data_IF_218140939749
#
_entry.id   IF_218140939749
#
_cell.length_a   1.000
_cell.length_b   1.000
_cell.length_c   1.000
_cell.angle_alpha   90.00
_cell.angle_beta   90.00
_cell.angle_gamma   90.00
#
_symmetry.space_group_name_H-M   'P 1'
#
loop_
_entity.id
_entity.type
_entity.pdbx_description
1 polymer ?
#
# COMPACT_ATOMS: atom_id res chain seq x y z
N UNK A 1 -10.45 -19.55 11.74
CA UNK A 1 -9.21 -19.26 11.68
C UNK A 1 -8.88 -17.88 10.61
N UNK A 2 -8.78 -16.93 11.29
CA UNK A 2 -8.64 -15.23 10.83
C UNK A 2 -7.38 -15.42 10.32
N UNK A 3 -6.38 -15.47 8.97
CA UNK A 3 -5.62 -15.08 8.57
C UNK A 3 -5.47 -13.77 8.73
N UNK A 4 -6.09 -12.71 8.38
CA UNK A 4 -5.90 -11.60 8.22
C UNK A 4 -5.56 -10.99 9.74
N UNK A 5 -5.93 -11.36 10.47
CA UNK A 5 -5.71 -10.19 12.01
C UNK A 5 -3.58 -10.36 11.89
N UNK A 6 -3.40 -12.00 11.55
CA UNK A 6 -1.56 -12.01 11.58
C UNK A 6 -1.30 -10.87 10.40
N UNK A 7 -1.66 -10.91 9.23
CA UNK A 7 -1.62 -10.16 8.09
C UNK A 7 -1.18 -8.43 8.85
N UNK A 8 -2.19 -8.09 9.29
CA UNK A 8 -2.69 -6.62 9.77
C UNK A 8 -1.69 -6.75 10.29
N UNK A 9 -1.32 -7.48 11.66
CA UNK A 9 -0.18 -7.36 12.73
C UNK A 9 1.25 -7.24 11.99
N UNK A 10 1.22 -7.56 11.06
CA UNK A 10 3.02 -7.39 9.99
C UNK A 10 2.84 -6.06 9.36
N UNK A 11 1.30 -6.08 8.71
CA UNK A 11 1.77 -4.86 7.77
C UNK A 11 1.80 -3.83 8.62
N UNK A 12 1.34 -3.37 10.13
CA UNK A 12 1.47 -2.68 10.69
C UNK A 12 2.87 -2.06 11.08
N UNK A 13 3.76 -3.54 11.61
CA UNK A 13 4.67 -3.40 11.97
C UNK A 13 6.00 -3.10 11.05
N UNK A 14 5.32 -3.34 9.92
CA UNK A 14 6.74 -2.77 8.77
C UNK A 14 6.25 -1.21 8.37
N UNK A 15 4.95 -0.91 8.29
CA UNK A 15 4.97 0.67 8.07
C UNK A 15 5.63 1.65 9.50
N UNK A 16 5.42 0.87 10.45
CA UNK A 16 6.28 1.63 11.61
C UNK A 16 7.86 2.16 11.40
N UNK A 17 8.21 1.40 10.82
CA UNK A 17 9.77 1.71 9.79
C UNK A 17 9.76 2.85 8.97
N UNK A 18 8.62 3.19 8.47
CA UNK A 18 8.50 4.34 7.67
C UNK A 18 9.22 3.94 6.42
N UNK A 19 9.00 2.95 5.17
CA UNK A 19 9.99 2.56 4.37
C UNK A 19 9.52 3.61 3.21
N UNK A 20 10.33 4.13 2.66
CA UNK A 20 10.17 5.18 1.39
C UNK A 20 9.13 4.76 0.34
N UNK A 21 9.07 3.29 0.25
CA UNK A 21 7.92 2.46 -0.70
C UNK A 21 7.67 1.18 0.08
N UNK A 22 6.42 0.89 0.13
CA UNK A 22 5.37 -0.55 0.26
C UNK A 22 4.51 -1.01 -0.96
N UNK A 23 4.80 -2.29 -1.30
CA UNK A 23 4.35 -3.14 -2.26
C UNK A 23 3.72 -4.28 -1.46
N UNK A 24 2.11 -4.64 -1.65
CA UNK A 24 2.00 -5.85 -1.26
C UNK A 24 1.59 -7.13 -2.31
N UNK A 25 1.91 -7.96 -2.37
CA UNK A 25 2.00 -8.90 -3.49
C UNK A 25 0.92 -9.50 -3.11
N UNK A 26 -0.16 -10.22 -3.85
CA UNK A 26 -0.95 -11.21 -3.71
C UNK A 26 -1.39 -12.03 -5.19
N UNK A 27 -0.12 -12.09 -5.83
CA UNK A 27 0.09 -13.38 -6.93
C UNK A 27 -0.24 -14.84 -6.13
N UNK A 28 0.19 -14.55 -5.07
CA UNK A 28 -0.17 -16.21 -4.80
C UNK A 28 -1.61 -16.97 -3.71
N UNK A 29 -2.46 -15.43 -3.77
CA UNK A 29 -3.49 -15.49 -3.58
C UNK A 29 -4.64 -15.75 -4.18
N UNK A 30 -5.28 -17.08 -3.59
CA UNK A 30 -6.03 -17.62 -4.00
C UNK A 30 -7.55 -17.25 -4.10
N UNK A 31 -7.65 -16.68 -2.46
CA UNK A 31 -8.98 -16.45 -1.46
C UNK A 31 -8.94 -14.78 -1.26
N UNK A 32 -9.61 -13.71 -1.93
CA UNK A 32 -9.97 -12.37 -1.22
C UNK A 32 -10.97 -12.47 -0.87
N UNK A 33 -11.59 -11.89 0.47
CA UNK A 33 -12.54 -11.80 1.23
C UNK A 33 -12.76 -9.50 1.58
N UNK A 34 -13.65 -9.72 1.95
CA UNK A 34 -14.24 -7.90 2.26
C UNK A 34 -13.06 -7.39 3.52
N UNK A 35 -12.38 -8.25 4.58
CA UNK A 35 -11.87 -8.45 5.57
C UNK A 35 -10.85 -7.72 4.93
N UNK A 36 -10.06 -8.62 3.42
CA UNK A 36 -8.86 -8.40 3.01
C UNK A 36 -8.49 -7.14 2.10
N UNK A 37 -9.90 -6.50 1.67
CA UNK A 37 -10.32 -5.40 1.11
C UNK A 37 -10.19 -4.12 2.32
N UNK A 38 -10.72 -4.47 3.25
CA UNK A 38 -10.74 -3.04 4.09
C UNK A 38 -9.19 -2.96 4.64
N UNK A 39 -8.18 -4.18 4.48
CA UNK A 39 -6.97 -4.11 5.22
C UNK A 39 -6.11 -3.26 4.49
N UNK A 40 -6.38 -3.40 2.74
CA UNK A 40 -6.14 -2.88 1.19
C UNK A 40 -5.96 -1.48 1.80
N UNK A 41 -7.04 -1.28 1.69
CA UNK A 41 -7.70 0.47 2.28
C UNK A 41 -7.51 1.29 3.27
N UNK A 42 -7.55 0.34 4.67
CA UNK A 42 -6.61 1.19 5.52
C UNK A 42 -5.06 1.08 5.40
N UNK A 43 -4.49 -0.02 4.44
CA UNK A 43 -2.66 -0.02 4.36
C UNK A 43 -3.06 1.77 3.36
N UNK A 44 -3.53 1.65 2.07
CA UNK A 44 -3.13 3.16 1.28
C UNK A 44 -3.65 4.25 2.11
N UNK A 45 -4.64 4.37 3.16
CA UNK A 45 -5.30 5.57 3.77
C UNK A 45 -3.51 5.54 4.48
N UNK A 46 -3.38 4.80 5.35
CA UNK A 46 -2.46 5.30 6.26
C UNK A 46 -0.51 5.32 4.93
N UNK A 47 -0.60 4.53 4.21
CA UNK A 47 0.83 5.37 3.78
C UNK A 47 0.48 6.14 3.06
N UNK A 48 -0.11 6.77 2.35
CA UNK A 48 -0.72 8.32 2.12
C UNK A 48 -0.58 9.43 3.14
N UNK A 49 -0.72 9.07 4.52
CA UNK A 49 -0.50 10.16 5.79
C UNK A 49 0.93 10.06 5.70
N UNK A 50 1.43 8.80 5.67
CA UNK A 50 3.19 8.68 6.09
C UNK A 50 3.86 9.09 5.20
N UNK A 51 3.62 9.92 4.13
CA UNK A 51 4.48 9.87 2.57
C UNK A 51 4.72 8.28 2.23
N UNK A 52 4.43 7.15 2.37
CA UNK A 52 4.94 6.13 1.69
C UNK A 52 4.46 5.82 0.38
N UNK A 53 5.22 5.90 -0.65
CA UNK A 53 4.86 5.37 -1.93
C UNK A 53 4.13 3.79 -1.63
N UNK A 54 3.10 3.56 -1.94
CA UNK A 54 2.58 2.32 -2.19
C UNK A 54 1.83 1.67 -3.24
N UNK A 55 2.01 0.28 -3.37
CA UNK A 55 1.51 -0.13 -4.55
C UNK A 55 1.00 -1.15 -3.96
N UNK A 56 0.08 -2.09 -4.60
CA UNK A 56 -0.65 -3.31 -4.66
C UNK A 56 -0.80 -4.23 -6.24
N UNK A 57 -0.13 -5.39 -6.27
CA UNK A 57 0.35 -6.86 -6.98
C UNK A 57 -0.26 -7.38 -7.01
N UNK A 58 -1.35 -7.63 -8.33
CA UNK A 58 -2.57 -8.47 -8.30
C UNK A 58 -2.43 -8.91 -9.84
N UNK A 59 -1.97 -10.75 -9.65
CA UNK A 59 -1.95 -11.37 -11.20
C UNK A 59 -3.22 -12.17 -11.37
N UNK A 60 -3.87 -12.35 -10.15
CA UNK A 60 -5.00 -13.11 -10.83
C UNK A 60 -6.44 -12.82 -10.47
N UNK A 61 -7.15 -13.66 -11.81
CA UNK A 61 -7.95 -12.70 -12.18
C UNK A 61 -9.46 -12.38 -11.06
N UNK A 62 -9.66 -13.63 -10.36
CA UNK A 62 -10.31 -13.38 -9.44
C UNK A 62 -10.57 -12.84 -8.16
N UNK A 63 -9.29 -12.16 -7.66
CA UNK A 63 -8.85 -11.25 -6.83
C UNK A 63 -9.00 -9.82 -7.24
N UNK A 64 -8.22 -9.76 -8.23
CA UNK A 64 -8.69 -8.29 -9.06
C UNK A 64 -10.49 -8.16 -9.63
N UNK A 65 -11.39 -8.81 -9.62
CA UNK A 65 -12.62 -8.97 -9.88
C UNK A 65 -13.12 -8.91 -8.43
N UNK A 66 -12.55 -9.22 -7.45
CA UNK A 66 -13.54 -8.60 -5.94
C UNK A 66 -12.91 -7.16 -5.86
N UNK A 67 -11.60 -6.65 -6.28
CA UNK A 67 -11.21 -5.15 -5.66
C UNK A 67 -12.61 -4.42 -6.48
N UNK A 68 -12.25 -4.65 -8.32
CA UNK A 68 -12.66 -4.09 -8.93
C UNK A 68 -14.70 -3.89 -8.47
N UNK A 69 -15.61 -5.11 -8.26
CA UNK A 69 -16.59 -5.11 -7.62
C UNK A 69 -16.97 -4.15 -6.35
N UNK A 70 -15.52 -4.12 -5.68
CA UNK A 70 -15.64 -2.73 -4.48
C UNK A 70 -15.16 -1.55 -4.65
N UNK A 71 -14.96 -1.60 -6.56
CA UNK A 71 -14.58 0.06 -6.50
C UNK A 71 -12.94 0.22 -6.01
N UNK A 72 -12.28 -0.89 -5.50
CA UNK A 72 -10.95 -0.73 -4.68
C UNK A 72 -9.71 -0.42 -6.00
N UNK A 73 -9.97 -0.78 -7.06
CA UNK A 73 -9.25 -0.81 -8.06
C UNK A 73 -9.05 0.68 -8.70
N UNK A 74 -10.06 1.69 -8.33
CA UNK A 74 -10.19 2.95 -8.75
C UNK A 74 -9.27 3.85 -7.29
N UNK A 75 -9.11 3.60 -6.65
CA UNK A 75 -8.72 4.15 -5.30
C UNK A 75 -6.79 3.59 -4.81
N UNK A 76 -6.81 2.32 -4.99
CA UNK A 76 -5.21 1.71 -4.86
C UNK A 76 -4.63 1.59 -6.11
N UNK A 77 -3.07 1.96 -6.59
CA UNK A 77 -2.57 1.74 -7.87
C UNK A 77 -2.12 -0.44 -7.71
N UNK A 78 -2.85 -0.56 -8.67
CA UNK A 78 -3.25 -1.87 -8.73
C UNK A 78 -1.93 -1.86 -9.54
N UNK A 79 -1.31 -3.16 -9.90
CA UNK A 79 -0.44 -3.37 -10.90
C UNK A 79 -0.21 -4.93 -11.12
N UNK A 80 -0.41 -5.60 -12.94
CA UNK A 80 -0.21 -6.78 -12.95
C UNK A 80 0.89 -7.48 -12.68
N UNK A 81 2.06 -7.05 -12.15
CA UNK A 81 3.25 -7.77 -12.11
C UNK A 81 4.31 -6.85 -10.51
N UNK A 82 5.21 -7.30 -9.98
CA UNK A 82 6.13 -6.86 -9.16
C UNK A 82 7.12 -6.13 -9.79
N UNK A 83 7.60 -6.33 -11.32
CA UNK A 83 8.51 -5.64 -11.77
C UNK A 83 8.11 -3.95 -12.33
N UNK A 84 6.36 -4.29 -12.49
CA UNK A 84 5.75 -2.89 -12.72
C UNK A 84 5.55 -1.92 -11.70
N UNK A 85 5.47 -2.20 -10.66
CA UNK A 85 4.96 -1.47 -9.05
C UNK A 85 6.06 -1.46 -8.75
N UNK A 86 7.40 -1.87 -8.95
CA UNK A 86 8.90 -1.55 -8.51
C UNK A 86 9.13 -0.25 -9.61
N UNK A 87 9.14 -0.60 -10.83
CA UNK A 87 9.51 0.66 -11.76
C UNK A 87 8.79 1.03 -11.75
N UNK A 88 7.43 1.66 -11.54
CA UNK A 88 6.87 2.74 -10.79
C UNK A 88 7.13 3.74 -9.84
N UNK A 89 7.38 2.25 -8.40
CA UNK A 89 7.66 3.20 -7.21
C UNK A 89 9.35 3.84 -7.51
N UNK A 90 10.01 3.21 -8.08
CA UNK A 90 11.74 3.41 -8.23
C UNK A 90 11.57 4.96 -9.09
N UNK A 91 10.35 5.63 -10.20
CA UNK A 91 10.74 6.40 -10.76
C UNK A 91 9.62 8.11 -9.91
N UNK A 92 8.79 7.12 -8.61
CA UNK A 92 8.33 8.06 -7.98
C UNK A 92 8.90 8.58 -6.45
N UNK A 93 10.94 8.24 -6.54
CA UNK A 93 11.21 8.93 -6.11
C UNK A 93 11.33 9.79 -4.76
N UNK A 94 10.88 9.18 -3.36
CA UNK A 94 10.31 10.58 -2.55
C UNK A 94 11.10 11.25 -2.81
N UNK A 95 10.46 12.94 -3.16
CA UNK A 95 11.46 14.00 -3.53
C UNK A 95 11.61 14.25 -1.79
N UNK A 96 13.37 14.22 -2.03
CA UNK A 96 13.71 14.68 -0.06
C UNK A 96 13.48 16.40 -0.23
N UNK A 97 12.44 16.57 -0.04
CA UNK A 97 11.99 18.09 0.04
C UNK A 97 11.37 18.16 1.02
N UNK A 98 11.72 17.63 2.31
CA UNK A 98 11.07 17.77 3.76
C UNK A 98 11.89 18.83 3.95
N UNK A 99 11.47 20.38 3.76
CA UNK A 99 12.14 21.64 4.64
C UNK A 99 11.50 21.46 5.63
N UNK A 100 12.29 21.20 6.58
CA UNK A 100 12.10 21.52 8.40
C UNK A 100 11.50 22.52 8.32
N UNK A 101 10.20 23.30 9.05
CA UNK A 101 10.00 24.11 9.89
C UNK A 101 11.11 24.95 10.23
N UNK A 102 11.08 26.57 9.83
CA UNK A 102 12.03 27.20 9.60
C UNK A 102 11.86 27.85 11.38
N UNK A 103 12.55 27.30 12.58
CA UNK A 103 12.37 27.88 13.44
C UNK A 103 11.76 29.59 13.51
N UNK A 104 10.45 29.73 13.84
CA UNK A 104 10.35 31.06 14.63
C UNK A 104 10.98 31.30 15.74
N UNK A 105 12.46 32.21 15.69
CA UNK A 105 12.56 32.79 17.04
C UNK A 105 11.10 34.12 17.54
N UNK A 106 10.70 33.24 18.85
CA UNK A 106 10.45 33.95 19.68
C UNK A 106 11.00 35.29 20.47
N UNK A 107 10.71 36.16 20.08
CA UNK A 107 11.18 37.40 20.12
C UNK A 107 11.00 37.90 21.67
#
# INVERSE_FOLDING_TARGET
MSTVGVLRAEVASRLNSRPAAFVIDLSDVDFFASTGISLLMETGQRTGRDGITFAVVVTRRHVLRSLEVTGTDNVLPLFGTLTKALATLSLHRPSAAVTPPAGEPVA
#
